data_IF_767432668050
#
_entry.id   IF_767432668050
#
_cell.length_a   1.000
_cell.length_b   1.000
_cell.length_c   1.000
_cell.angle_alpha   90.00
_cell.angle_beta   90.00
_cell.angle_gamma   90.00
#
_symmetry.space_group_name_H-M   'P 1'
#
loop_
_entity.id
_entity.type
_entity.pdbx_description
1 polymer ?
#
# COMPACT_ATOMS: atom_id res chain seq x y z
N UNK A 1 7.61 -15.98 -26.66
CA UNK A 1 6.43 -15.38 -26.01
C UNK A 1 7.03 -15.19 -24.40
N UNK A 2 7.22 -13.94 -24.32
CA UNK A 2 7.63 -13.29 -22.55
C UNK A 2 6.02 -13.32 -22.00
N UNK A 3 5.90 -14.14 -20.95
CA UNK A 3 4.90 -14.08 -20.27
C UNK A 3 4.83 -12.90 -19.69
N UNK A 4 4.28 -11.72 -19.60
CA UNK A 4 4.12 -10.73 -19.87
C UNK A 4 3.40 -11.19 -17.79
N UNK A 5 3.78 -11.39 -16.53
CA UNK A 5 3.25 -11.21 -15.42
C UNK A 5 2.40 -10.71 -15.37
N UNK A 6 0.85 -11.16 -15.29
CA UNK A 6 -0.56 -9.98 -14.66
C UNK A 6 -0.47 -9.06 -13.57
N UNK A 7 -0.17 -7.83 -14.15
CA UNK A 7 -0.36 -6.75 -13.57
C UNK A 7 -1.35 -6.53 -12.30
N UNK A 8 -2.28 -7.22 -12.30
CA UNK A 8 -3.16 -7.42 -11.85
C UNK A 8 -2.57 -8.51 -10.64
N UNK A 9 -2.50 -9.22 -10.99
CA UNK A 9 -1.77 -10.55 -9.91
C UNK A 9 -0.68 -10.13 -9.05
N UNK A 10 0.27 -9.40 -9.54
CA UNK A 10 1.36 -8.69 -8.44
C UNK A 10 0.81 -8.03 -8.10
N UNK A 11 -0.18 -6.95 -7.99
CA UNK A 11 -0.51 -6.09 -7.40
C UNK A 11 -1.72 -6.83 -6.25
N UNK A 12 -2.48 -8.30 -6.74
CA UNK A 12 -2.55 -8.72 -5.43
C UNK A 12 -1.84 -9.46 -4.71
N UNK A 13 -0.67 -10.04 -5.27
CA UNK A 13 0.19 -10.01 -4.21
C UNK A 13 0.61 -9.22 -3.04
N UNK A 14 0.92 -7.69 -3.67
CA UNK A 14 1.34 -7.12 -2.85
C UNK A 14 0.31 -6.33 -1.82
N UNK A 15 -1.00 -6.54 -1.95
CA UNK A 15 -1.84 -6.46 -1.30
C UNK A 15 -2.06 -7.88 -0.25
N UNK A 16 -2.14 -8.94 -0.96
CA UNK A 16 -1.83 -10.12 0.29
C UNK A 16 -0.78 -9.91 0.94
N UNK A 17 0.68 -9.39 0.75
CA UNK A 17 1.47 -8.74 1.76
C UNK A 17 1.74 -8.38 2.99
N UNK A 18 0.28 -6.89 2.68
CA UNK A 18 0.01 -5.97 3.07
C UNK A 18 -1.14 -6.47 4.26
N UNK A 19 -2.02 -6.93 3.54
CA UNK A 19 -2.95 -7.26 4.38
C UNK A 19 -2.68 -8.46 5.36
N UNK A 20 -2.06 -9.63 4.42
CA UNK A 20 -1.39 -10.47 6.12
C UNK A 20 0.10 -9.48 7.11
N UNK A 21 0.24 -8.93 6.61
CA UNK A 21 1.18 -8.08 7.54
C UNK A 21 0.23 -7.20 8.50
N UNK A 22 -0.44 -6.60 8.23
CA UNK A 22 -1.47 -5.86 9.11
C UNK A 22 -2.26 -6.87 10.26
N UNK A 23 -2.91 -7.71 9.42
CA UNK A 23 -3.48 -8.92 10.43
C UNK A 23 -2.63 -9.38 11.75
N UNK A 24 -1.73 -10.01 11.35
CA UNK A 24 -0.77 -10.84 11.58
C UNK A 24 0.40 -9.88 12.65
N UNK A 25 0.04 -8.64 12.63
CA UNK A 25 1.00 -7.50 13.61
C UNK A 25 0.33 -7.06 14.89
N UNK A 26 1.11 -7.30 15.87
CA UNK A 26 0.71 -6.84 17.34
C UNK A 26 0.98 -5.21 17.17
N UNK A 27 0.16 -5.09 18.20
CA UNK A 27 -0.52 -3.50 18.52
C UNK A 27 0.55 -2.52 17.98
N UNK A 28 1.93 -2.78 18.38
CA UNK A 28 2.95 -1.72 18.20
C UNK A 28 3.11 -1.42 16.47
N UNK A 29 3.90 -2.96 15.75
CA UNK A 29 3.40 -2.80 14.56
C UNK A 29 2.27 -2.12 13.84
N UNK A 30 1.31 -2.37 14.21
CA UNK A 30 -0.31 -2.11 13.56
C UNK A 30 0.00 -0.32 13.63
N UNK A 31 0.58 0.60 14.70
CA UNK A 31 0.48 1.88 14.81
C UNK A 31 1.79 2.21 13.74
N UNK A 32 2.78 1.18 13.88
CA UNK A 32 3.91 1.68 12.50
C UNK A 32 3.68 1.57 11.36
N UNK A 33 2.44 0.17 11.00
CA UNK A 33 2.00 0.71 9.48
C UNK A 33 1.17 1.71 9.20
N UNK A 34 0.44 1.98 10.19
CA UNK A 34 -0.56 3.13 10.23
C UNK A 34 0.00 4.50 10.37
N UNK A 35 1.15 4.96 11.01
CA UNK A 35 1.92 6.01 10.69
C UNK A 35 2.61 5.95 9.38
N UNK A 36 3.40 5.12 8.85
CA UNK A 36 3.67 4.81 7.66
C UNK A 36 2.71 5.19 6.44
N UNK A 37 1.59 4.70 6.92
CA UNK A 37 0.58 4.62 5.94
C UNK A 37 0.03 6.23 5.60
N UNK A 38 0.23 7.17 6.96
CA UNK A 38 -0.23 8.56 6.89
C UNK A 38 1.28 9.41 5.81
N UNK A 39 2.09 8.99 6.69
CA UNK A 39 3.29 9.58 5.51
C UNK A 39 3.44 9.59 4.14
N UNK A 40 3.20 8.04 3.88
CA UNK A 40 2.96 7.81 2.41
C UNK A 40 2.10 8.69 1.54
N UNK A 41 0.87 8.58 2.65
CA UNK A 41 -0.69 9.60 1.87
C UNK A 41 0.24 11.22 1.65
N UNK A 42 1.27 11.41 2.78
CA UNK A 42 1.23 13.05 2.68
C UNK A 42 2.19 13.48 1.32
N UNK A 43 3.11 12.67 1.74
CA UNK A 43 4.36 11.99 0.70
C UNK A 43 3.75 12.30 -0.90
N UNK A 44 2.96 11.36 -1.13
CA UNK A 44 2.57 11.38 -2.29
C UNK A 44 1.58 12.78 -3.06
N UNK A 45 1.30 13.29 -2.04
CA UNK A 45 0.03 14.81 -2.22
C UNK A 45 0.93 15.50 -2.35
N UNK A 46 2.29 15.64 -2.21
CA UNK A 46 3.63 16.78 -2.65
C UNK A 46 3.89 16.35 -3.86
N UNK A 47 3.91 14.92 -4.65
CA UNK A 47 4.53 14.43 -6.05
C UNK A 47 3.11 14.47 -7.29
N UNK A 48 3.74 15.09 -7.85
CA UNK A 48 2.92 15.92 -9.18
C UNK A 48 2.54 14.26 -10.06
N UNK A 49 1.60 14.20 -10.74
CA UNK A 49 1.23 12.73 -11.58
C UNK A 49 2.07 13.47 -12.74
N UNK A 50 2.35 12.39 -13.41
CA UNK A 50 3.21 12.39 -14.89
C UNK A 50 2.88 11.96 -15.47
N UNK A 51 1.67 13.16 -16.53
CA UNK A 51 0.97 13.10 -17.63
C UNK A 51 -0.60 12.24 -17.14
N UNK A 52 -0.78 12.02 -16.20
CA UNK A 52 -1.90 11.32 -15.45
C UNK A 52 -1.39 10.01 -15.04
N UNK A 53 -0.02 9.82 -14.92
CA UNK A 53 0.22 8.51 -14.52
C UNK A 53 0.95 8.76 -12.87
N UNK A 54 0.43 7.69 -11.74
CA UNK A 54 1.08 8.09 -10.78
C UNK A 54 2.29 7.48 -10.46
N UNK A 55 3.19 6.92 -11.77
CA UNK A 55 3.94 6.76 -11.35
C UNK A 55 5.52 6.97 -10.50
N UNK A 56 5.36 8.44 -10.96
CA UNK A 56 6.49 9.32 -9.82
C UNK A 56 6.04 9.09 -8.10
N UNK A 57 4.58 8.82 -7.78
CA UNK A 57 3.79 8.79 -6.36
C UNK A 57 4.29 7.16 -6.22
N UNK A 58 4.29 5.88 -7.04
CA UNK A 58 4.16 4.60 -6.94
C UNK A 58 5.62 4.29 -6.56
N UNK A 59 6.74 5.12 -7.84
CA UNK A 59 8.40 4.70 -7.03
C UNK A 59 8.52 5.51 -6.21
N UNK A 60 8.23 6.52 -5.44
CA UNK A 60 8.48 6.96 -3.91
C UNK A 60 7.90 5.69 -2.83
N UNK A 61 7.43 5.74 -3.21
CA UNK A 61 6.14 4.51 -2.07
C UNK A 61 7.17 3.40 -1.93
N UNK A 62 7.39 2.59 -3.17
CA UNK A 62 8.41 1.49 -3.65
C UNK A 62 9.96 2.11 -2.71
N UNK A 63 10.50 3.02 -3.27
CA UNK A 63 11.83 3.34 -2.31
C UNK A 63 11.68 3.08 -0.66
N UNK A 64 10.57 3.98 0.08
CA UNK A 64 10.29 3.36 1.32
C UNK A 64 9.96 2.45 1.35
N UNK A 65 9.11 1.70 0.87
CA UNK A 65 8.77 0.52 1.09
C UNK A 65 10.03 -0.51 1.74
N UNK A 66 11.16 -0.27 0.48
CA UNK A 66 12.03 -1.04 0.07
C UNK A 66 13.13 -1.00 1.46
N UNK A 67 13.22 0.44 1.96
CA UNK A 67 14.05 0.93 3.41
C UNK A 67 13.63 0.09 4.40
N UNK A 68 12.00 -0.18 4.64
CA UNK A 68 11.38 -0.69 5.97
C UNK A 68 11.69 -2.10 5.87
N UNK A 69 11.29 -2.71 3.89
CA UNK A 69 11.31 -4.63 4.00
C UNK A 69 12.64 -5.04 4.88
N UNK A 70 13.47 -4.52 4.44
CA UNK A 70 15.19 -4.66 4.55
C UNK A 70 15.67 -4.38 6.11
N UNK A 71 14.89 -3.73 6.38
CA UNK A 71 15.25 -3.93 7.87
C UNK A 71 13.79 -5.10 8.92
N UNK A 72 13.25 -5.33 8.24
CA UNK A 72 12.22 -6.37 8.54
C UNK A 72 11.02 -5.93 9.35
N UNK A 73 10.73 -4.09 9.20
CA UNK A 73 10.57 -3.18 9.62
C UNK A 73 9.18 -3.66 9.08
N UNK A 74 7.77 -3.81 10.07
CA UNK A 74 6.14 -3.28 9.76
C UNK A 74 5.82 -2.62 8.82
N UNK A 75 6.28 -1.19 8.82
CA UNK A 75 6.12 -0.11 8.61
C UNK A 75 6.42 -0.21 6.76
N UNK A 76 6.69 -0.98 6.34
CA UNK A 76 6.48 -1.32 4.89
C UNK A 76 5.17 -1.88 4.42
N UNK A 77 4.14 -2.44 5.02
CA UNK A 77 3.04 -2.55 4.66
C UNK A 77 2.31 -1.26 4.29
N UNK A 78 2.60 -0.11 4.88
CA UNK A 78 1.62 1.05 4.69
C UNK A 78 2.60 2.00 3.66
N UNK A 79 3.65 1.58 3.42
CA UNK A 79 3.86 1.96 2.51
C UNK A 79 3.57 1.59 0.84
N UNK A 80 3.59 0.02 1.12
CA UNK A 80 3.26 -0.63 -0.12
C UNK A 80 1.56 -0.72 -0.33
N UNK A 81 0.89 -0.21 0.80
CA UNK A 81 -0.46 0.39 0.44
C UNK A 81 -0.93 1.28 -0.18
N UNK A 82 0.20 2.64 -0.02
CA UNK A 82 -0.56 3.72 -0.32
C UNK A 82 0.21 3.07 -1.88
N UNK A 83 1.28 2.80 -2.67
CA UNK A 83 1.79 2.32 -4.08
C UNK A 83 0.55 1.86 -4.78
N UNK A 84 0.35 0.97 -4.20
CA UNK A 84 -1.17 0.06 -4.57
C UNK A 84 -2.33 1.00 -5.20
N UNK A 85 -2.47 1.97 -3.63
CA UNK A 85 -3.59 2.79 -4.28
C UNK A 85 -3.63 3.72 -5.17
N UNK A 86 -2.24 4.44 -5.46
CA UNK A 86 -1.66 4.93 -6.53
C UNK A 86 -2.00 4.51 -7.80
N UNK A 87 -1.66 3.24 -8.05
CA UNK A 87 -1.57 2.23 -9.05
C UNK A 87 -3.17 2.16 -9.73
N UNK A 88 -3.89 1.57 -8.57
CA UNK A 88 -5.29 1.17 -8.74
C UNK A 88 -6.47 2.40 -8.91
N UNK A 89 -5.79 3.65 -8.50
CA UNK A 89 -6.32 5.33 -9.00
C UNK A 89 -6.00 5.20 -10.63
N UNK A 90 -5.38 4.89 -11.14
CA UNK A 90 -5.09 5.13 -12.61
C UNK A 90 -6.38 3.96 -13.33
N UNK A 91 -7.33 3.59 -12.48
CA UNK A 91 -8.24 2.41 -13.34
C UNK A 91 -8.04 1.90 -14.59
N UNK A 92 -7.30 1.57 -14.71
CA UNK A 92 -6.75 0.98 -16.54
C UNK A 92 -5.94 -0.11 -15.96
N UNK A 93 -6.18 -0.55 -14.96
CA UNK A 93 -5.70 -2.35 -14.57
C UNK A 93 -7.11 -3.41 -14.90
N UNK A 94 -7.17 -4.62 -15.36
CA UNK A 94 -8.20 -5.15 -15.34
C UNK A 94 -8.23 -5.60 -14.00
N UNK A 95 -10.02 -5.57 -13.62
CA UNK A 95 -10.69 -5.54 -12.06
C UNK A 95 -9.97 -5.20 -11.61
N UNK A 96 -9.33 -3.59 -11.62
CA UNK A 96 -9.21 -2.61 -10.65
C UNK A 96 -10.16 -2.14 -9.98
N UNK A 97 -11.45 -2.54 -9.76
CA UNK A 97 -12.94 -2.05 -9.04
C UNK A 97 -12.84 -2.64 -7.67
N UNK A 98 -12.10 -4.12 -8.08
CA UNK A 98 -12.19 -5.59 -6.97
C UNK A 98 -10.84 -5.06 -6.01
N UNK A 99 -9.82 -4.83 -6.87
CA UNK A 99 -8.58 -4.51 -6.31
C UNK A 99 -8.95 -3.14 -5.11
N UNK A 100 -9.53 -2.04 -5.90
CA UNK A 100 -10.06 -1.47 -5.00
C UNK A 100 -10.79 -1.12 -3.85
N UNK A 101 -11.86 -2.18 -3.95
CA UNK A 101 -12.25 -3.13 -2.60
C UNK A 101 -11.29 -3.22 -1.61
N UNK A 102 -10.73 -3.89 -1.89
CA UNK A 102 -9.77 -4.77 -1.04
C UNK A 102 -8.68 -4.49 -0.34
N UNK A 103 -8.48 -3.07 -1.14
CA UNK A 103 -7.49 -1.78 -0.40
C UNK A 103 -8.02 -0.74 0.37
N UNK A 104 -9.20 -0.83 -0.04
CA UNK A 104 -10.17 0.01 0.94
C UNK A 104 -10.66 -0.61 1.89
N UNK A 105 -10.85 -1.98 1.95
CA UNK A 105 -11.10 -2.82 3.19
C UNK A 105 -9.92 -2.89 3.86
N UNK A 106 -8.64 -3.05 3.59
CA UNK A 106 -7.73 -3.31 4.22
C UNK A 106 -7.47 -2.04 5.00
N UNK A 107 -7.12 -0.32 4.73
CA UNK A 107 -7.25 0.32 5.11
C UNK A 107 -8.19 0.58 6.04
N UNK A 108 -9.17 0.15 6.00
CA UNK A 108 -10.02 0.58 6.74
C UNK A 108 -9.97 -0.87 8.12
N UNK A 109 -9.56 -1.78 8.39
CA UNK A 109 -9.05 -2.61 9.12
C UNK A 109 -7.84 -1.95 9.80
N UNK A 110 -6.35 -1.42 9.12
CA UNK A 110 -5.71 -0.50 9.31
C UNK A 110 -5.82 0.26 10.14
N UNK A 111 -6.80 1.42 10.35
CA UNK A 111 -7.81 2.57 10.83
C UNK A 111 -8.56 2.10 12.16
N UNK A 112 -9.10 1.09 12.29
CA UNK A 112 -9.98 0.62 13.22
C UNK A 112 -8.58 -0.04 14.19
N UNK A 113 -7.72 -0.57 14.04
CA UNK A 113 -6.80 -1.37 14.76
C UNK A 113 -6.21 -0.36 15.24
N UNK A 114 -5.55 0.63 14.71
CA UNK A 114 -5.10 2.17 15.08
C UNK A 114 -6.05 2.73 16.15
N UNK A 115 -7.15 2.71 16.37
CA UNK A 115 -8.17 3.37 17.12
C UNK A 115 -8.71 2.31 17.83
N UNK A 116 -8.79 0.69 18.28
CA UNK A 116 -8.76 0.37 19.03
C UNK A 116 -7.51 0.56 20.28
N UNK A 117 -6.20 0.29 19.92
CA UNK A 117 -5.26 0.52 20.49
C UNK A 117 -5.06 1.60 21.63
N UNK A 118 -5.81 2.65 21.18
CA UNK A 118 -5.65 3.90 22.22
C UNK A 118 -6.98 3.80 22.81
N UNK A 119 -7.55 2.95 23.42
CA UNK A 119 -8.16 2.62 24.59
C UNK A 119 -8.17 1.33 25.49
#
# INVERSE_FOLDING_TARGET
MTVVPDETADMLMALLYSVRTIVESGVQSKRRIAKAYQEARALVATIDRDRGSARPRIEACLMHFNVHKNADDAAAAGWMLVAVQERVSERNLYGWRRLKEIVDAAVHELLLSEQASLH
#
